data_IF_765286309777
#
_entry.id   IF_765286309777
#
_cell.length_a   1.000
_cell.length_b   1.000
_cell.length_c   1.000
_cell.angle_alpha   90.00
_cell.angle_beta   90.00
_cell.angle_gamma   90.00
#
_symmetry.space_group_name_H-M   'P 1'
#
loop_
_entity.id
_entity.type
_entity.pdbx_description
1 polymer ?
#
# COMPACT_ATOMS: atom_id res chain seq x y z
N UNK A 1 3.20 5.19 2.54
CA UNK A 1 3.58 4.30 2.05
C UNK A 1 2.92 3.49 3.30
N UNK A 2 3.03 3.42 4.80
CA UNK A 2 2.33 3.20 5.67
C UNK A 2 1.33 3.24 5.55
N UNK A 3 0.41 4.81 6.01
CA UNK A 3 -0.57 4.69 5.68
C UNK A 3 -1.45 4.15 4.13
N UNK A 4 -0.90 3.70 3.13
CA UNK A 4 -1.64 2.99 1.73
C UNK A 4 -1.88 1.67 2.54
N UNK A 5 -0.53 1.03 3.26
CA UNK A 5 -0.92 -0.53 3.90
C UNK A 5 -2.34 -0.42 4.91
N UNK A 6 -2.18 0.57 5.98
CA UNK A 6 -2.77 0.54 6.68
C UNK A 6 -4.46 0.75 6.19
N UNK A 7 -4.45 1.67 5.05
CA UNK A 7 -5.96 2.22 4.55
C UNK A 7 -6.42 0.47 3.94
N UNK A 8 -5.38 -0.01 2.96
CA UNK A 8 -5.73 -1.47 2.71
C UNK A 8 -6.11 -2.71 3.47
N UNK A 9 -5.47 -2.33 4.74
CA UNK A 9 -6.02 -3.51 5.81
C UNK A 9 -7.51 -3.07 6.29
N UNK A 10 -7.81 -1.47 6.25
CA UNK A 10 -8.96 -1.12 7.29
C UNK A 10 -10.21 -1.22 6.28
N UNK A 11 -9.99 -1.19 4.73
CA UNK A 11 -10.87 -1.02 3.88
C UNK A 11 -11.56 -2.57 3.17
N UNK A 12 -10.53 -3.50 4.07
CA UNK A 12 -11.61 -4.90 3.36
C UNK A 12 -11.33 -5.42 2.65
N UNK A 13 -10.73 -4.91 1.23
CA UNK A 13 -10.38 -5.60 0.42
C UNK A 13 -9.90 -6.87 0.22
N UNK A 14 -10.10 -7.95 -0.38
CA UNK A 14 -9.12 -9.02 -0.52
C UNK A 14 -7.91 -9.26 -1.41
N UNK A 15 -7.79 -8.28 -2.21
CA UNK A 15 -6.96 -8.37 -3.48
C UNK A 15 -6.54 -6.79 -2.99
N UNK A 16 -5.13 -6.57 -3.14
CA UNK A 16 -4.69 -5.02 -3.66
C UNK A 16 -4.99 -4.37 -4.86
N UNK A 17 -4.99 -5.44 -5.92
CA UNK A 17 -5.34 -5.13 -7.02
C UNK A 17 -6.78 -4.20 -7.41
N UNK A 18 -7.89 -4.34 -6.75
CA UNK A 18 -9.27 -4.05 -6.49
C UNK A 18 -8.97 -2.83 -5.77
N UNK A 19 -8.36 -3.10 -4.45
CA UNK A 19 -8.10 -1.66 -3.81
C UNK A 19 -6.97 -0.66 -4.28
N UNK A 20 -6.22 -1.18 -5.17
CA UNK A 20 -5.33 -0.07 -6.49
C UNK A 20 -6.18 0.59 -7.47
N UNK A 21 -7.15 -0.07 -7.63
CA UNK A 21 -8.08 0.49 -8.76
C UNK A 21 -8.82 1.32 -8.40
N UNK A 22 -9.67 0.99 -7.60
CA UNK A 22 -10.90 1.87 -6.48
C UNK A 22 -10.22 2.98 -5.70
N UNK A 23 -9.33 3.02 -5.00
CA UNK A 23 -9.16 3.80 -4.01
C UNK A 23 -7.29 4.90 -4.28
N UNK A 24 -6.65 3.92 -5.07
CA UNK A 24 -5.52 4.53 -5.09
C UNK A 24 -5.47 5.77 -6.55
N UNK A 25 -5.90 4.66 -7.43
CA UNK A 25 -6.04 5.75 -8.81
C UNK A 25 -6.85 6.36 -9.12
N UNK A 26 -8.43 6.70 -8.03
CA UNK A 26 -8.65 7.28 -7.72
C UNK A 26 -8.74 8.74 -6.99
N UNK A 27 -7.76 8.29 -5.67
CA UNK A 27 -7.41 9.25 -5.02
C UNK A 27 -5.65 9.85 -4.56
N UNK A 28 -5.33 9.14 -5.50
CA UNK A 28 -3.58 9.38 -5.62
C UNK A 28 -3.27 9.75 -7.00
N UNK A 29 -3.56 9.05 -7.83
CA UNK A 29 -3.34 9.41 -9.22
C UNK A 29 -3.28 11.02 -9.43
N UNK A 30 -4.15 11.57 -8.99
CA UNK A 30 -4.38 13.49 -9.41
C UNK A 30 -2.92 13.89 -8.11
N UNK A 31 -1.88 12.76 -7.25
CA UNK A 31 -1.22 13.73 -6.19
C UNK A 31 -0.41 13.44 -6.71
N UNK A 32 0.45 12.25 -7.56
CA UNK A 32 1.51 11.52 -7.92
C UNK A 32 1.52 10.72 -8.98
N UNK A 33 0.59 11.27 -10.00
CA UNK A 33 0.69 10.49 -11.40
C UNK A 33 1.84 9.74 -11.96
N UNK A 34 3.12 9.80 -11.37
CA UNK A 34 4.49 9.02 -11.65
C UNK A 34 4.86 7.78 -10.57
N UNK A 35 4.29 8.21 -9.30
CA UNK A 35 4.75 7.43 -8.29
C UNK A 35 3.24 6.31 -7.96
N UNK A 36 2.00 6.04 -9.04
CA UNK A 36 1.29 5.17 -8.62
C UNK A 36 0.90 4.01 -10.12
N UNK A 37 1.83 3.91 -10.69
CA UNK A 37 2.05 2.39 -11.30
C UNK A 37 1.92 1.15 -10.37
N UNK A 38 0.73 0.27 -10.02
CA UNK A 38 0.50 -0.44 -9.85
C UNK A 38 1.88 -1.27 -9.28
N UNK A 39 2.64 -1.44 -10.58
CA UNK A 39 4.02 -2.13 -10.17
C UNK A 39 5.11 -1.80 -9.45
N UNK A 40 4.95 -0.32 -9.65
CA UNK A 40 5.97 0.44 -8.40
C UNK A 40 5.51 0.41 -6.71
N UNK A 41 4.14 0.28 -6.74
CA UNK A 41 3.10 0.54 -5.49
C UNK A 41 3.49 -1.05 -4.73
N UNK A 42 3.57 -2.41 -5.96
CA UNK A 42 3.63 -3.36 -5.52
C UNK A 42 5.39 -3.87 -4.90
N UNK A 43 6.26 -3.13 -5.60
CA UNK A 43 7.39 -3.01 -5.36
C UNK A 43 8.05 -2.52 -3.84
N UNK A 44 7.30 -1.56 -3.64
CA UNK A 44 7.30 -0.04 -2.59
C UNK A 44 6.16 -0.74 -1.09
N UNK A 45 5.10 -1.78 -1.62
CA UNK A 45 4.76 -2.46 -0.15
C UNK A 45 5.27 -3.54 -0.29
N UNK A 46 5.82 -4.32 -1.48
CA UNK A 46 7.08 -5.45 -0.67
C UNK A 46 8.15 -5.07 0.75
N UNK A 47 8.35 -4.11 -0.02
CA UNK A 47 9.75 -3.01 0.28
C UNK A 47 9.58 -2.51 2.67
N UNK A 48 8.17 -2.18 2.16
CA UNK A 48 7.35 -1.71 3.60
C UNK A 48 7.11 -2.88 4.75
N UNK A 49 6.61 -4.32 3.80
CA UNK A 49 6.30 -5.11 4.82
C UNK A 49 7.29 -5.67 5.74
N UNK A 50 8.54 -5.49 5.10
CA UNK A 50 10.21 -6.69 5.71
C UNK A 50 10.00 -5.54 6.77
N UNK A 51 10.22 -4.38 6.80
CA UNK A 51 10.59 -4.00 8.08
C UNK A 51 9.50 -3.48 9.04
N UNK A 52 7.75 -3.83 8.38
CA UNK A 52 7.20 -3.23 9.22
C UNK A 52 6.84 -4.70 9.89
N UNK A 53 6.99 -5.91 9.72
CA UNK A 53 7.00 -7.34 10.03
C UNK A 53 8.23 -7.78 11.37
N UNK A 54 9.27 -6.69 11.04
CA UNK A 54 10.45 -7.01 11.64
C UNK A 54 10.25 -5.90 13.28
N UNK A 55 9.61 -4.59 12.80
CA UNK A 55 9.21 -3.69 14.16
C UNK A 55 8.20 -4.30 14.41
N UNK A 56 7.22 -4.92 14.35
CA UNK A 56 5.83 -5.44 14.74
C UNK A 56 6.92 -7.25 15.47
N UNK A 57 7.29 -7.39 15.57
CA UNK A 57 8.22 -8.69 15.85
C UNK A 57 9.20 -8.63 17.20
N UNK A 58 9.71 -6.98 17.06
CA UNK A 58 10.52 -6.82 17.71
C UNK A 58 10.02 -5.56 19.19
N UNK A 59 8.63 -5.12 18.84
CA UNK A 59 8.01 -4.87 19.95
C UNK A 59 7.42 -5.89 20.46
N UNK A 60 8.39 -6.14 21.95
CA UNK A 60 8.23 -7.01 22.95
C UNK A 60 7.94 -6.51 23.96
#
# INVERSE_FOLDING_TARGET
>A
MITIVIAFHQSGYRDFKTYDIHFICLCLTNVFPELVSYTQILKFMQGVLIPLRSYLTHVK
#
